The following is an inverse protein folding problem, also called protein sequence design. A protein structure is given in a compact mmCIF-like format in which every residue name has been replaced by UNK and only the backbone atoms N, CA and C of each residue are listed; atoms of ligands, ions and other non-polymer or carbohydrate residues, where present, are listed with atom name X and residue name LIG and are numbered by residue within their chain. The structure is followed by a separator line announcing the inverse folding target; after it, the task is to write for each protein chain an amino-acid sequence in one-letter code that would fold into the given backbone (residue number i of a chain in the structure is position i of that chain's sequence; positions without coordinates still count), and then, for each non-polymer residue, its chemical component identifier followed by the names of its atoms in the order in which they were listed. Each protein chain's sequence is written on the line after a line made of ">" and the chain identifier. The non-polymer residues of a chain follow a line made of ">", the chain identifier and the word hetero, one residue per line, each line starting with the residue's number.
data_IF_635421958300
#
_entry.id   IF_635421958300
#
_cell.length_a   1.000
_cell.length_b   1.000
_cell.length_c   1.000
_cell.angle_alpha   90.00
_cell.angle_beta   90.00
_cell.angle_gamma   90.00
#
_symmetry.space_group_name_H-M   'P 1'
#
loop_
_entity.id
_entity.type
_entity.pdbx_description
1 polymer ?
#
# COMPACT_ATOMS: atom_id res chain seq x y z
N UNK A 1 -19.32 -24.85 -22.47
CA UNK A 1 -19.81 -23.11 -21.94
C UNK A 1 -18.05 -22.61 -20.83
N UNK A 2 -17.66 -21.96 -21.67
CA UNK A 2 -16.57 -21.67 -21.12
C UNK A 2 -16.74 -19.92 -20.86
N UNK A 3 -16.42 -18.89 -19.09
CA UNK A 3 -16.97 -17.97 -19.17
C UNK A 3 -15.73 -17.42 -18.78
N UNK A 4 -14.77 -17.37 -19.95
CA UNK A 4 -13.50 -15.94 -19.35
C UNK A 4 -14.42 -14.45 -19.18
N UNK A 5 -14.41 -14.57 -18.20
CA UNK A 5 -14.50 -13.53 -17.46
C UNK A 5 -13.05 -12.37 -16.91
N UNK A 6 -13.04 -11.41 -18.45
CA UNK A 6 -11.81 -10.68 -18.56
C UNK A 6 -12.36 -9.48 -18.24
N UNK A 7 -12.10 -9.14 -16.18
CA UNK A 7 -12.42 -7.72 -15.38
C UNK A 7 -11.12 -7.40 -15.99
N UNK A 8 -10.93 -6.35 -16.89
CA UNK A 8 -10.06 -5.60 -16.97
C UNK A 8 -10.23 -4.05 -16.09
N UNK A 9 -9.87 -4.12 -14.65
CA UNK A 9 -9.90 -2.74 -13.96
C UNK A 9 -9.38 -1.73 -14.63
N UNK A 10 -10.31 -1.00 -14.65
CA UNK A 10 -9.98 0.40 -15.30
C UNK A 10 -10.54 1.34 -14.33
N UNK A 11 -9.64 2.08 -13.39
CA UNK A 11 -9.45 3.17 -12.69
C UNK A 11 -9.81 4.47 -13.83
N UNK A 12 -11.23 5.06 -13.25
CA UNK A 12 -12.06 6.22 -13.50
C UNK A 12 -10.72 7.49 -13.63
N UNK A 13 -9.69 8.00 -14.95
CA UNK A 13 -8.80 9.09 -14.49
C UNK A 13 -10.13 10.02 -14.07
N UNK A 14 -9.62 10.93 -13.43
CA UNK A 14 -10.57 12.89 -13.14
C UNK A 14 -10.14 13.04 -14.62
N UNK A 15 -11.34 13.65 -15.38
CA UNK A 15 -11.51 14.72 -16.11
C UNK A 15 -10.69 16.01 -15.67
N UNK A 16 -10.15 16.72 -16.19
CA UNK A 16 -9.58 17.94 -16.21
C UNK A 16 -9.59 18.53 -16.75
N UNK A 17 -10.06 19.70 -17.34
CA UNK A 17 -10.57 20.62 -18.00
C UNK A 17 -8.69 21.89 -18.56
N UNK A 18 -8.16 21.62 -19.76
CA UNK A 18 -7.56 22.20 -20.53
C UNK A 18 -7.98 23.78 -20.27
N UNK A 19 -7.05 24.34 -19.01
CA UNK A 19 -6.54 26.19 -19.12
C UNK A 19 -5.50 26.08 -18.94
N UNK A 20 -4.73 26.45 -20.19
CA UNK A 20 -3.50 27.19 -20.87
C UNK A 20 -3.28 29.04 -20.47
N UNK A 21 -2.54 28.88 -19.36
CA UNK A 21 -2.11 30.45 -18.94
C UNK A 21 -0.47 30.12 -18.40
N UNK A 22 0.53 31.31 -19.11
CA UNK A 22 1.58 31.02 -19.40
C UNK A 22 2.92 30.79 -17.63
N UNK A 23 4.01 30.38 -17.65
CA UNK A 23 4.62 29.98 -16.45
C UNK A 23 5.54 31.52 -16.15
N UNK A 24 6.42 31.80 -15.24
CA UNK A 24 7.46 32.53 -14.88
C UNK A 24 8.34 32.10 -14.40
N UNK A 25 9.51 32.48 -15.06
CA UNK A 25 10.83 31.64 -14.67
C UNK A 25 11.26 31.29 -13.56
N UNK A 26 11.54 29.81 -12.80
CA UNK A 26 12.25 29.74 -11.99
C UNK A 26 13.78 29.65 -11.88
N UNK A 27 14.23 30.45 -11.12
CA UNK A 27 15.79 30.51 -10.79
C UNK A 27 15.79 28.93 -10.43
N UNK A 28 17.30 28.44 -11.03
CA UNK A 28 17.83 27.19 -10.42
C UNK A 28 18.74 28.09 -9.50
N UNK A 29 18.07 27.34 -7.63
CA UNK A 29 18.56 27.41 -6.91
C UNK A 29 19.56 26.31 -6.45
N UNK A 30 20.53 25.79 -7.25
CA UNK A 30 21.35 24.48 -6.27
C UNK A 30 21.36 24.28 -5.05
N UNK A 31 21.80 23.16 -4.67
CA UNK A 31 22.37 23.22 -2.81
C UNK A 31 21.32 22.55 -2.23
N UNK A 32 20.80 21.66 -2.05
CA UNK A 32 20.28 20.86 -0.89
C UNK A 32 20.53 19.28 -0.67
N UNK A 33 21.85 19.03 -1.07
CA UNK A 33 22.44 18.07 -0.63
C UNK A 33 22.06 17.15 0.73
N UNK A 34 21.01 16.50 0.98
CA UNK A 34 20.59 16.06 2.39
C UNK A 34 21.76 14.96 2.88
N UNK A 35 22.69 15.50 3.78
CA UNK A 35 23.38 15.01 4.55
C UNK A 35 22.82 13.76 5.39
N UNK A 36 23.26 12.56 5.32
CA UNK A 36 23.21 11.24 6.24
C UNK A 36 23.94 11.27 7.46
N UNK A 37 23.39 11.53 8.17
CA UNK A 37 23.80 11.05 9.67
C UNK A 37 24.71 11.69 10.36
N UNK A 38 24.36 13.24 11.00
CA UNK A 38 25.01 13.42 12.20
C UNK A 38 24.37 13.72 13.47
N UNK A 39 24.90 12.80 14.37
CA UNK A 39 24.62 12.98 15.88
C UNK A 39 24.13 14.28 16.79
N UNK A 40 22.71 14.45 16.72
CA UNK A 40 22.16 16.37 17.09
C UNK A 40 21.29 15.61 17.77
N UNK A 41 21.56 16.76 19.03
CA UNK A 41 19.78 16.61 20.17
C UNK A 41 18.89 17.28 19.20
N UNK A 42 17.86 15.94 18.95
CA UNK A 42 16.33 17.14 18.20
C UNK A 42 16.14 17.98 19.13
N UNK A 43 16.12 19.22 18.25
CA UNK A 43 15.16 20.99 19.24
C UNK A 43 13.93 20.64 19.54
N UNK A 44 13.73 21.34 19.90
CA UNK A 44 12.05 20.70 20.32
C UNK A 44 11.21 21.39 19.07
N UNK A 45 11.70 22.42 17.84
CA UNK A 45 11.07 22.38 17.00
C UNK A 45 11.82 22.02 15.69
N UNK A 46 12.42 20.86 16.15
CA UNK A 46 13.20 19.83 14.74
C UNK A 46 12.06 18.98 15.09
N UNK A 47 11.69 18.49 16.56
CA UNK A 47 10.56 17.01 17.14
C UNK A 47 9.30 17.87 16.15
N UNK A 48 8.97 19.26 16.44
CA UNK A 48 7.37 19.58 15.83
C UNK A 48 7.65 19.30 14.69
N UNK A 49 8.32 19.92 13.63
CA UNK A 49 8.61 19.30 12.52
C UNK A 49 8.41 18.04 11.63
N UNK A 50 9.13 16.73 12.42
CA UNK A 50 8.84 15.49 12.36
C UNK A 50 7.40 14.85 12.81
N UNK A 51 6.95 15.58 14.00
CA UNK A 51 5.58 15.75 13.85
C UNK A 51 4.39 15.63 12.95
N UNK A 52 5.26 16.73 12.43
CA UNK A 52 3.90 17.20 11.29
C UNK A 52 4.33 16.82 9.77
N UNK A 53 5.22 16.48 9.34
CA UNK A 53 5.54 15.31 8.33
C UNK A 53 5.46 13.99 8.35
N UNK A 54 5.23 13.78 9.62
CA UNK A 54 4.93 12.54 9.51
C UNK A 54 3.08 12.28 9.54
N UNK A 55 2.61 13.52 10.26
CA UNK A 55 0.69 13.44 9.90
C UNK A 55 0.64 13.71 8.63
N UNK A 56 1.34 14.16 7.82
CA UNK A 56 1.22 14.34 6.33
C UNK A 56 1.20 13.12 5.58
N UNK A 57 1.96 12.73 5.58
CA UNK A 57 2.35 11.32 5.13
C UNK A 57 1.09 10.06 5.52
N UNK A 58 0.76 10.56 6.77
CA UNK A 58 -0.16 9.20 7.23
C UNK A 58 -1.52 9.82 6.50
N UNK A 59 -1.41 11.05 6.62
CA UNK A 59 -3.13 11.86 5.69
C UNK A 59 -3.04 11.11 4.31
N UNK A 60 -1.75 11.54 3.70
CA UNK A 60 -1.49 11.13 2.25
C UNK A 60 -1.85 9.77 1.91
N UNK A 61 -1.57 9.07 2.80
CA UNK A 61 -1.83 6.95 2.89
C UNK A 61 -3.23 7.49 2.43
N UNK A 62 -3.71 8.06 3.30
CA UNK A 62 -5.88 8.09 3.83
C UNK A 62 -6.44 7.96 2.04
N UNK A 63 -5.76 9.00 1.60
CA UNK A 63 -6.28 9.37 0.04
C UNK A 63 -6.17 8.16 -0.62
N UNK A 64 -5.46 6.80 -0.43
CA UNK A 64 -5.48 5.37 -0.93
C UNK A 64 -6.72 4.66 -0.84
N UNK A 65 -7.64 5.05 0.35
CA UNK A 65 -8.70 3.41 0.75
C UNK A 65 -9.47 3.97 -0.54
N UNK A 66 -9.87 2.38 -0.69
CA UNK A 66 -11.31 2.01 -1.93
C UNK A 66 -12.59 2.95 -1.07
N UNK A 67 -13.35 3.30 -2.00
CA UNK A 67 -14.81 3.39 -1.22
C UNK A 67 -15.34 1.95 -0.90
N UNK A 68 -14.99 0.94 -1.39
CA UNK A 68 -15.63 -0.60 -1.14
C UNK A 68 -14.82 -1.28 -0.05
N UNK A 69 -13.79 -0.66 0.31
CA UNK A 69 -13.43 -0.98 1.58
C UNK A 69 -13.70 -0.40 2.64
N UNK A 70 -14.36 -1.92 3.54
CA UNK A 70 -13.91 -1.89 4.97
C UNK A 70 -13.08 -1.35 5.94
N UNK A 71 -13.23 -1.11 7.27
CA UNK A 71 -11.98 -0.38 7.88
C UNK A 71 -11.72 -1.88 8.22
N UNK A 72 -11.96 -3.14 8.19
CA UNK A 72 -11.51 -4.12 9.03
C UNK A 72 -10.36 -4.69 7.83
N UNK A 73 -10.48 -4.23 6.54
CA UNK A 73 -9.31 -4.61 5.18
C UNK A 73 -8.37 -3.18 5.50
N UNK A 74 -9.25 -2.24 5.19
CA UNK A 74 -8.26 -0.77 5.42
C UNK A 74 -6.96 -0.71 6.05
N UNK A 75 -7.32 -1.07 7.83
CA UNK A 75 -6.31 -0.81 8.49
C UNK A 75 -5.15 -1.83 8.17
N UNK A 76 -5.07 -2.92 7.95
CA UNK A 76 -3.96 -3.83 8.18
C UNK A 76 -3.39 -3.48 6.38
N UNK A 77 -4.13 -3.00 5.55
CA UNK A 77 -3.73 -2.55 4.39
C UNK A 77 -2.82 -0.75 4.57
N UNK A 78 -3.62 0.01 5.42
CA UNK A 78 -3.02 1.05 5.61
C UNK A 78 -1.53 0.69 6.44
N UNK A 79 -1.60 -0.05 7.27
CA UNK A 79 0.08 -0.23 7.82
C UNK A 79 0.90 -0.98 7.06
N UNK A 80 0.61 -2.05 6.09
CA UNK A 80 1.36 -2.28 4.82
C UNK A 80 1.88 -1.16 4.19
N UNK A 81 1.18 -0.48 3.80
CA UNK A 81 1.82 0.92 2.91
C UNK A 81 2.56 1.59 3.55
N UNK A 82 2.48 2.15 5.25
CA UNK A 82 2.79 3.09 5.49
C UNK A 82 4.17 2.43 6.10
N UNK A 83 4.64 1.14 6.21
CA UNK A 83 5.67 -0.29 6.37
C UNK A 83 6.45 0.11 5.49
N UNK A 84 6.16 -0.07 4.32
CA UNK A 84 6.80 -0.02 3.00
C UNK A 84 7.22 0.91 2.48
N UNK A 85 6.37 2.37 2.71
CA UNK A 85 7.05 3.70 2.13
C UNK A 85 7.92 4.09 2.03
N UNK A 86 8.91 3.96 2.83
CA UNK A 86 10.41 4.21 2.80
C UNK A 86 10.64 3.49 1.68
N UNK A 87 10.69 2.21 1.78
CA UNK A 87 11.36 1.49 0.06
C UNK A 87 11.31 1.57 -1.05
N UNK A 88 9.95 2.64 -1.28
CA UNK A 88 9.60 2.69 -2.61
C UNK A 88 9.13 4.32 -3.12
N UNK A 89 10.15 4.46 -4.21
CA UNK A 89 9.89 5.62 -4.46
C UNK A 89 8.69 6.10 -4.70
N UNK A 90 8.48 7.37 -5.52
CA UNK A 90 7.42 7.90 -5.99
C UNK A 90 6.78 7.16 -7.25
N UNK A 91 7.73 7.21 -8.12
CA UNK A 91 7.49 6.44 -9.03
C UNK A 91 6.92 5.03 -9.04
N UNK A 92 7.38 4.50 -8.02
CA UNK A 92 7.09 3.13 -7.53
C UNK A 92 5.75 2.99 -6.38
N UNK A 93 5.09 4.16 -6.64
CA UNK A 93 3.85 3.70 -5.33
C UNK A 93 2.84 3.37 -5.74
N UNK A 94 2.32 3.26 -7.49
CA UNK A 94 1.36 2.39 -7.85
C UNK A 94 2.12 1.30 -7.78
N UNK A 95 2.77 0.33 -7.53
CA UNK A 95 3.30 -0.50 -7.78
C UNK A 95 2.99 -1.17 -5.95
N UNK A 96 3.57 -0.18 -5.18
CA UNK A 96 3.08 -0.67 -3.74
C UNK A 96 1.92 -0.81 -3.27
N UNK A 97 0.64 0.25 -3.55
CA UNK A 97 -0.42 0.29 -3.46
C UNK A 97 -1.03 -0.82 -4.26
N UNK A 98 -0.55 -1.42 -5.48
CA UNK A 98 -1.09 -2.98 -6.05
C UNK A 98 -0.62 -3.93 -5.25
N UNK A 99 0.52 -4.02 -4.74
CA UNK A 99 1.12 -5.24 -3.94
C UNK A 99 0.19 -4.81 -2.60
N UNK A 100 -0.11 -4.27 -1.70
CA UNK A 100 -1.29 -4.11 -0.67
C UNK A 100 -2.54 -4.30 -0.98
N UNK A 101 -2.62 -4.29 -2.48
CA UNK A 101 -3.75 -5.09 -2.38
C UNK A 101 -3.99 -6.41 -2.50
N UNK A 102 -3.13 -6.96 -3.09
CA UNK A 102 -2.73 -8.26 -3.41
C UNK A 102 -2.95 -8.91 -2.51
N UNK A 103 -1.80 -8.41 -1.24
CA UNK A 103 -2.07 -8.68 0.05
C UNK A 103 -3.03 -8.94 0.65
N UNK A 104 -3.94 -7.65 0.84
CA UNK A 104 -4.67 -7.95 1.63
C UNK A 104 -6.20 -8.71 1.01
N UNK A 105 -6.45 -8.87 -0.47
CA UNK A 105 -7.31 -9.69 -1.28
C UNK A 105 -6.78 -11.01 -0.86
N UNK A 106 -5.63 -11.81 -0.95
CA UNK A 106 -5.05 -12.52 -0.25
C UNK A 106 -5.78 -13.05 1.23
N UNK A 107 -5.50 -12.58 2.12
CA UNK A 107 -5.49 -12.54 3.51
C UNK A 107 -7.24 -12.21 3.40
N UNK A 108 -7.98 -11.20 3.15
CA UNK A 108 -9.00 -11.58 3.66
C UNK A 108 -10.41 -12.19 3.00
N UNK A 109 -9.78 -12.40 1.42
CA UNK A 109 -10.44 -12.80 0.25
C UNK A 109 -10.15 -14.30 -0.22
N UNK A 110 -9.22 -14.67 -0.02
CA UNK A 110 -8.68 -15.81 0.03
C UNK A 110 -7.90 -16.12 -1.57
N UNK A 111 -8.06 -14.55 -2.32
CA UNK A 111 -7.34 -15.16 -3.59
C UNK A 111 -6.02 -15.58 -3.32
N UNK A 112 -5.82 -16.37 -4.17
CA UNK A 112 -5.00 -17.11 -4.92
C UNK A 112 -4.27 -16.38 -6.36
N UNK A 113 -3.14 -16.48 -6.24
CA UNK A 113 -1.93 -15.67 -7.03
C UNK A 113 -0.45 -16.74 -7.08
N UNK A 114 0.55 -16.52 -7.76
CA UNK A 114 1.57 -17.16 -7.90
C UNK A 114 2.50 -17.36 -6.27
N UNK A 115 2.84 -18.55 -6.38
CA UNK A 115 3.38 -18.75 -5.11
C UNK A 115 4.82 -17.48 -4.73
N UNK A 116 5.20 -17.06 -5.62
CA UNK A 116 6.89 -15.80 -5.74
C UNK A 116 6.28 -14.94 -5.30
N UNK A 117 5.03 -14.60 -5.89
CA UNK A 117 4.08 -13.05 -5.51
C UNK A 117 3.53 -12.92 -4.16
N UNK A 118 3.13 -14.31 -3.51
CA UNK A 118 2.16 -14.50 -2.11
C UNK A 118 3.38 -14.58 -1.38
N UNK A 119 4.79 -15.08 -1.46
CA UNK A 119 5.94 -14.91 -0.69
C UNK A 119 6.71 -13.50 -0.36
N UNK A 120 6.67 -13.04 -1.36
CA UNK A 120 7.06 -11.41 -1.35
C UNK A 120 5.73 -10.55 -0.85
N UNK A 121 4.64 -10.62 -0.97
CA UNK A 121 4.07 -10.01 0.05
C UNK A 121 3.89 -10.27 1.55
N UNK A 122 3.95 -11.48 1.61
CA UNK A 122 4.01 -12.14 2.85
C UNK A 122 5.40 -11.30 4.03
N UNK A 123 6.35 -11.46 3.12
CA UNK A 123 7.71 -10.76 3.57
C UNK A 123 7.54 -9.00 4.14
N UNK A 124 7.22 -8.56 3.05
CA UNK A 124 6.62 -7.29 3.01
C UNK A 124 5.64 -6.67 4.32
N UNK A 125 4.83 -7.78 4.21
CA UNK A 125 3.95 -7.64 5.62
C UNK A 125 3.97 -8.53 7.21
N UNK A 126 5.37 -8.99 6.94
CA UNK A 126 5.74 -9.45 8.01
C UNK A 126 5.70 -8.54 9.38
N UNK A 127 5.04 -8.85 10.88
CA UNK A 127 4.63 -8.15 12.06
C UNK A 127 3.56 -7.24 11.50
N UNK A 128 2.14 -7.49 10.50
CA UNK A 128 1.34 -6.65 10.65
C UNK A 128 0.63 -8.07 11.40
N UNK A 129 -0.28 -7.92 12.24
CA UNK A 129 -1.20 -8.63 12.86
C UNK A 129 -2.58 -8.22 12.52
N UNK A 130 -3.25 -9.11 11.75
CA UNK A 130 -4.82 -9.49 11.82
C UNK A 130 -5.17 -10.21 12.56
N UNK A 131 -6.17 -9.62 13.32
CA UNK A 131 -6.44 -10.02 14.41
C UNK A 131 -8.15 -11.28 14.29
N UNK A 132 -8.63 -10.59 12.87
CA UNK A 132 -9.54 -11.73 12.41
C UNK A 132 -9.81 -11.87 11.22
N UNK A 133 -8.79 -12.37 10.89
CA UNK A 133 -8.19 -13.22 9.18
C UNK A 133 -9.28 -14.10 9.48
N UNK A 134 -10.62 -14.07 8.28
CA UNK A 134 -10.79 -15.47 7.55
C UNK A 134 -10.22 -17.02 7.82
N UNK A 135 -10.14 -18.23 8.35
CA UNK A 135 -9.57 -19.15 8.15
C UNK A 135 -10.05 -19.66 6.57
N UNK A 136 -9.67 -19.53 5.36
CA UNK A 136 -10.03 -20.09 4.10
C UNK A 136 -9.17 -21.91 4.27
N UNK A 137 -10.15 -22.43 4.79
CA UNK A 137 -9.68 -23.77 4.41
C UNK A 137 -10.26 -24.69 3.32
N UNK A 138 -9.57 -24.50 2.29
CA UNK A 138 -9.12 -25.23 0.85
C UNK A 138 -10.35 -26.28 0.36
N UNK A 139 -11.08 -26.83 -0.34
CA UNK A 139 -11.53 -27.76 0.13
C UNK A 139 -11.07 -29.22 -0.11
N UNK A 140 -9.56 -29.01 -0.81
CA UNK A 140 -8.78 -30.01 -0.53
C UNK A 140 -8.67 -30.24 1.01
N UNK A 141 -8.40 -29.26 1.78
CA UNK A 141 -7.91 -29.95 3.37
C UNK A 141 -9.01 -30.16 3.84
N UNK A 142 -10.11 -30.23 3.82
CA UNK A 142 -11.79 -30.60 3.86
C UNK A 142 -11.95 -31.99 3.60
N UNK A 143 -11.95 -32.32 2.47
CA UNK A 143 -11.21 -33.95 1.95
C UNK A 143 -10.64 -34.48 2.27
N UNK A 144 -9.55 -34.21 2.58
CA UNK A 144 -8.26 -35.04 3.22
C UNK A 144 -8.30 -35.17 4.72
N UNK A 145 -9.35 -34.34 5.34
CA UNK A 145 -9.58 -34.94 6.66
C UNK A 145 -10.76 -35.63 7.00
N UNK A 146 -11.85 -36.05 6.03
CA UNK A 146 -12.66 -36.64 5.52
C UNK A 146 -12.49 -38.40 5.01
N UNK A 147 -10.77 -38.45 4.52
CA UNK A 147 -10.54 -39.22 4.40
C UNK A 147 -9.73 -40.75 5.40
N UNK A 148 -9.15 -39.89 6.34
CA UNK A 148 -9.06 -40.33 7.49
C UNK A 148 -9.46 -40.71 8.56
N UNK A 149 -11.08 -40.94 8.42
CA UNK A 149 -12.24 -41.29 9.49
C UNK A 149 -13.30 -42.99 8.79
#
# INVERSE_FOLDING_TARGET
>A
MVLTANTRWRCPKHATLEKQLPGPALKEDEDRKVPCCMKSKMSALDVDDFIQQNRAVADQVETHRGYWESDKHWLPRREFILRNMSEYDLEQLDQLLALSMVWANNVFLGCRYSTELLDKVKEMAEGIEVEDAPVFKTRDEIMKKQQGR
#
